data_IF_105055521056
#
_entry.id   IF_105055521056
#
_cell.length_a   1.000
_cell.length_b   1.000
_cell.length_c   1.000
_cell.angle_alpha   90.00
_cell.angle_beta   90.00
_cell.angle_gamma   90.00
#
_symmetry.space_group_name_H-M   'P 1'
#
loop_
_entity.id
_entity.type
_entity.pdbx_description
1 polymer ?
#
# COMPACT_ATOMS: atom_id res chain seq x y z
N UNK A 1 12.17 9.95 10.37
CA UNK A 1 12.60 8.62 10.64
C UNK A 1 10.86 7.59 10.63
N UNK A 2 11.11 6.29 10.22
CA UNK A 2 9.76 5.54 9.97
C UNK A 2 9.74 4.85 11.21
N UNK A 3 8.49 5.13 12.01
CA UNK A 3 8.37 4.58 13.39
C UNK A 3 7.92 2.78 13.21
N UNK A 4 6.45 3.15 13.08
CA UNK A 4 5.79 1.68 12.98
C UNK A 4 5.55 1.97 11.80
N UNK A 5 5.19 0.65 10.35
CA UNK A 5 4.70 0.43 10.04
C UNK A 5 3.98 -0.75 9.81
N UNK A 6 2.62 -0.80 9.54
CA UNK A 6 1.48 -2.30 9.66
C UNK A 6 1.10 -1.91 7.81
N UNK A 7 0.98 -2.34 7.01
CA UNK A 7 0.38 -2.20 5.79
C UNK A 7 -0.65 -3.30 5.38
N UNK A 8 -1.57 -2.75 4.82
CA UNK A 8 -2.86 -3.43 4.69
C UNK A 8 -2.94 -4.96 3.57
N UNK A 9 -3.84 -5.63 4.32
CA UNK A 9 -3.65 -7.09 3.44
C UNK A 9 -5.29 -7.00 2.94
N UNK A 10 -5.56 -8.41 2.28
CA UNK A 10 -6.71 -9.16 1.83
C UNK A 10 -7.01 -9.23 0.42
N UNK A 11 -8.66 -9.56 0.36
CA UNK A 11 -8.83 -9.60 -1.08
C UNK A 11 -8.85 -8.52 -2.09
N UNK A 12 -8.04 -8.38 -3.20
CA UNK A 12 -8.43 -6.95 -3.72
C UNK A 12 -7.47 -6.22 -3.74
N UNK A 13 -6.64 -6.29 -2.62
CA UNK A 13 -5.71 -5.37 -1.76
C UNK A 13 -4.24 -5.75 -2.55
N UNK A 14 -3.32 -4.51 -3.05
CA UNK A 14 -2.04 -4.76 -3.15
C UNK A 14 -1.33 -3.79 -2.90
N UNK A 15 -0.14 -4.23 -2.80
CA UNK A 15 0.77 -3.08 -1.92
C UNK A 15 2.11 -2.90 -2.26
N UNK A 16 2.69 -2.21 -2.83
CA UNK A 16 4.12 -1.79 -3.14
C UNK A 16 4.75 -0.65 -2.49
N UNK A 17 5.65 -1.29 -1.67
CA UNK A 17 6.32 0.06 -0.69
C UNK A 17 7.67 -0.89 -1.08
N UNK A 18 8.50 0.06 -0.62
CA UNK A 18 9.62 -0.26 0.48
C UNK A 18 10.14 0.13 1.70
N UNK A 19 9.21 0.57 2.53
CA UNK A 19 9.67 1.29 3.41
C UNK A 19 9.21 0.10 4.86
N UNK A 20 10.53 0.51 5.61
CA UNK A 20 10.62 -0.38 6.68
C UNK A 20 10.48 0.65 8.27
N UNK A 21 10.41 -0.13 9.41
CA UNK A 21 10.71 0.54 10.49
C UNK A 21 12.05 0.82 10.46
N UNK A 22 12.77 2.21 10.72
CA UNK A 22 13.78 2.51 11.21
C UNK A 22 14.38 3.07 9.89
N UNK A 23 13.82 3.44 8.36
CA UNK A 23 14.44 3.89 7.21
C UNK A 23 14.05 5.15 7.46
N UNK A 24 14.87 6.13 7.36
CA UNK A 24 15.40 7.66 7.18
C UNK A 24 14.86 7.75 5.78
N UNK A 25 13.70 8.67 5.71
CA UNK A 25 13.54 9.31 4.54
C UNK A 25 13.91 10.26 3.76
N UNK A 26 15.00 10.38 2.54
CA UNK A 26 16.01 11.35 2.25
C UNK A 26 15.20 12.83 1.76
N UNK A 27 15.72 13.49 1.78
CA UNK A 27 15.68 14.99 0.94
C UNK A 27 15.69 15.14 -0.70
N UNK A 28 16.70 13.94 -0.75
CA UNK A 28 17.29 14.04 -2.39
C UNK A 28 16.17 13.33 -3.56
N UNK A 29 15.24 12.49 -3.05
CA UNK A 29 14.45 11.39 -4.17
C UNK A 29 12.90 12.03 -3.58
N UNK A 30 12.14 11.90 -4.20
CA UNK A 30 10.67 11.58 -4.56
C UNK A 30 10.09 10.91 -2.66
N UNK A 31 9.62 11.72 -1.95
CA UNK A 31 8.88 11.23 -0.75
C UNK A 31 7.65 10.19 -0.74
N UNK A 32 7.80 9.21 -1.61
CA UNK A 32 6.66 8.26 -2.52
C UNK A 32 7.05 6.47 -1.46
N UNK A 33 6.44 6.44 -0.69
CA UNK A 33 6.37 6.02 0.56
C UNK A 33 5.88 4.09 0.31
N UNK A 34 4.18 4.17 -0.05
CA UNK A 34 4.21 3.04 -0.45
C UNK A 34 3.02 3.32 -1.89
N UNK A 35 2.52 2.10 -2.26
CA UNK A 35 1.24 2.56 -3.17
C UNK A 35 0.16 1.55 -3.28
N UNK A 36 -0.54 1.80 -2.68
CA UNK A 36 -1.88 1.18 -2.17
C UNK A 36 -2.64 0.87 -3.22
N UNK A 37 -3.50 -0.07 -3.95
CA UNK A 37 -4.10 -0.47 -4.97
C UNK A 37 -5.13 -1.52 -4.64
N UNK A 38 -6.21 -1.18 -4.97
CA UNK A 38 -7.67 -2.39 -4.80
C UNK A 38 -7.89 -1.98 -5.79
N UNK A 39 -8.42 -3.59 -6.24
CA UNK A 39 -9.60 -3.87 -7.23
C UNK A 39 -10.72 -4.31 -7.07
N UNK A 40 -11.29 -4.60 -7.68
CA UNK A 40 -12.82 -4.78 -7.98
C UNK A 40 -13.59 -5.07 -8.83
N UNK A 41 -14.87 -5.78 -9.13
CA UNK A 41 -15.37 -6.04 -10.36
C UNK A 41 -16.57 -5.14 -10.76
N UNK A 42 -16.55 -3.82 -10.00
CA UNK A 42 -17.32 -2.24 -10.12
C UNK A 42 -16.10 -1.27 -9.05
N UNK A 43 -16.54 -0.15 -9.92
CA UNK A 43 -15.34 0.82 -9.03
C UNK A 43 -16.01 1.11 -7.48
N UNK A 44 -17.36 0.72 -7.25
CA UNK A 44 -17.70 0.91 -5.46
C UNK A 44 -17.12 -0.33 -4.72
N UNK A 45 -16.86 -1.55 -5.14
CA UNK A 45 -15.77 -2.56 -4.69
C UNK A 45 -14.79 -2.00 -4.66
N UNK A 46 -14.21 -2.10 -5.50
CA UNK A 46 -12.60 -1.36 -5.14
C UNK A 46 -12.58 0.08 -4.41
N UNK A 47 -13.31 0.72 -4.14
CA UNK A 47 -13.52 1.96 -3.26
C UNK A 47 -13.71 1.17 -1.84
N UNK A 48 -14.48 0.91 -1.97
CA UNK A 48 -14.39 -0.37 -0.66
C UNK A 48 -13.26 -0.81 0.32
N UNK A 49 -12.68 -1.76 -0.73
CA UNK A 49 -11.53 -2.45 -0.69
C UNK A 49 -10.52 -1.46 -0.14
N UNK A 50 -10.43 -0.38 -0.87
CA UNK A 50 -9.57 0.54 -0.35
C UNK A 50 -9.20 1.28 0.71
N UNK A 51 -10.91 1.50 1.21
CA UNK A 51 -11.04 2.65 2.35
C UNK A 51 -10.79 1.80 3.37
N UNK A 52 -11.03 0.47 3.34
CA UNK A 52 -10.93 -0.60 4.50
C UNK A 52 -9.10 -0.69 4.25
N UNK A 53 -8.49 -0.90 3.48
CA UNK A 53 -7.23 -1.31 3.39
C UNK A 53 -6.58 0.33 3.37
N UNK A 54 -6.74 1.55 3.24
CA UNK A 54 -6.11 2.90 4.07
C UNK A 54 -6.56 3.18 5.49
N UNK A 55 -7.85 2.65 6.01
CA UNK A 55 -8.23 2.45 7.30
C UNK A 55 -6.98 1.39 8.19
N UNK A 56 -6.51 0.63 7.79
CA UNK A 56 -5.48 -0.29 8.61
C UNK A 56 -4.03 -0.22 7.98
N UNK A 57 -3.85 0.57 7.62
CA UNK A 57 -2.29 0.73 6.56
C UNK A 57 -2.36 2.24 8.05
N UNK A 58 -1.21 1.47 8.79
CA UNK A 58 -0.48 2.24 9.85
C UNK A 58 1.01 2.50 9.61
N UNK A 59 1.36 4.18 9.19
CA UNK A 59 2.96 4.58 9.40
C UNK A 59 3.02 5.06 10.15
N UNK A 60 3.96 5.05 11.04
CA UNK A 60 4.25 6.34 12.49
C UNK A 60 5.84 7.03 12.20
N UNK A 61 6.14 8.06 13.02
CA UNK A 61 6.96 8.86 13.07
C UNK A 61 7.39 9.86 11.88
N UNK A 62 6.60 9.87 11.20
CA UNK A 62 6.68 10.89 9.68
C UNK A 62 5.17 11.05 9.39
N UNK A 63 4.65 12.32 8.68
CA UNK A 63 3.73 12.63 8.21
C UNK A 63 3.61 12.25 6.61
N UNK A 64 2.48 11.86 6.96
CA UNK A 64 1.97 10.70 5.67
C UNK A 64 0.74 11.35 4.65
N UNK A 65 0.30 11.13 3.68
CA UNK A 65 -0.83 11.76 3.14
C UNK A 65 -2.25 10.58 3.16
N UNK A 66 -2.12 10.01 3.95
CA UNK A 66 -2.71 9.02 4.33
C UNK A 66 -4.63 9.97 4.48
N UNK A 67 -4.20 10.68 5.67
CA UNK A 67 -5.63 11.83 6.00
C UNK A 67 -6.03 11.75 4.60
N UNK A 68 -5.50 12.57 4.12
CA UNK A 68 -6.37 12.89 2.51
C UNK A 68 -6.73 12.35 1.68
N UNK A 69 -5.86 10.85 1.72
CA UNK A 69 -6.41 9.66 0.94
C UNK A 69 -7.54 8.60 1.75
N UNK A 70 -7.72 8.88 2.75
CA UNK A 70 -9.15 8.13 3.85
C UNK A 70 -9.81 9.27 3.44
N UNK A 71 -10.00 10.49 3.43
CA UNK A 71 -11.00 11.62 3.05
C UNK A 71 -11.40 11.62 1.85
N UNK A 72 -10.91 11.97 0.82
CA UNK A 72 -11.09 11.70 -0.82
C UNK A 72 -12.09 10.38 -1.13
N UNK A 73 -11.41 8.97 -0.41
CA UNK A 73 -12.42 7.93 -0.69
C UNK A 73 -13.71 8.19 0.03
N UNK A 74 -14.16 8.88 0.92
CA UNK A 74 -15.57 9.22 1.61
C UNK A 74 -16.10 10.53 0.98
N UNK A 75 -15.64 11.12 -0.16
CA UNK A 75 -16.42 12.15 -0.45
C UNK A 75 -17.38 11.76 -1.73
N UNK A 76 -18.30 12.14 -1.44
CA UNK A 76 -19.39 12.09 -2.40
C UNK A 76 -18.70 12.50 -3.79
N UNK A 77 -18.47 13.75 -4.17
CA UNK A 77 -18.36 13.63 -5.67
C UNK A 77 -17.25 12.78 -6.23
N UNK A 78 -16.36 12.69 -5.10
CA UNK A 78 -15.05 11.49 -5.97
C UNK A 78 -16.03 10.07 -6.02
N UNK A 79 -16.87 9.55 -4.78
CA UNK A 79 -17.76 8.32 -5.35
C UNK A 79 -18.46 8.78 -6.44
N UNK A 80 -19.28 9.44 -6.83
CA UNK A 80 -19.66 9.71 -7.81
C UNK A 80 -19.16 9.81 -9.09
N UNK A 81 -18.27 10.18 -9.45
CA UNK A 81 -17.15 10.27 -10.42
C UNK A 81 -17.28 11.50 -10.80
N UNK A 82 -17.43 12.44 -10.41
CA UNK A 82 -17.88 13.89 -10.49
C UNK A 82 -16.41 14.64 -9.84
N UNK A 83 -15.86 14.36 -10.41
CA UNK A 83 -14.33 15.10 -10.31
C UNK A 83 -13.64 16.11 -11.34
N UNK A 84 -13.36 16.94 -11.38
CA UNK A 84 -12.40 18.12 -12.09
C UNK A 84 -10.86 18.05 -11.71
N UNK A 85 -10.12 18.69 -12.32
CA UNK A 85 -8.73 19.20 -11.95
C UNK A 85 -8.96 20.09 -10.59
N UNK A 86 -9.98 20.51 -10.41
CA UNK A 86 -9.88 21.71 -9.27
C UNK A 86 -10.24 21.35 -8.21
N UNK A 87 -10.96 20.01 -8.11
CA UNK A 87 -11.35 19.36 -6.92
C UNK A 87 -10.83 19.25 -5.87
N UNK A 88 -9.63 19.15 -5.49
CA UNK A 88 -8.69 19.19 -4.58
C UNK A 88 -8.82 20.02 -3.48
N UNK A 89 -8.66 21.77 -4.50
CA UNK A 89 -8.70 22.88 -4.53
C UNK A 89 -9.87 23.44 -3.45
N UNK A 90 -10.96 23.02 -4.44
CA UNK A 90 -12.35 23.60 -4.26
C UNK A 90 -12.69 22.91 -2.92
N UNK A 91 -12.57 21.59 -2.39
CA UNK A 91 -12.88 21.07 -1.39
C UNK A 91 -12.48 20.30 -0.12
N UNK A 92 -10.90 20.52 -0.59
CA UNK A 92 -9.82 19.85 0.45
C UNK A 92 -9.30 20.96 1.10
N UNK A 93 -9.61 21.16 2.79
CA UNK A 93 -8.88 21.79 3.75
C UNK A 93 -7.89 21.37 4.57
N UNK A 94 -6.72 21.39 4.07
CA UNK A 94 -5.49 20.82 5.08
C UNK A 94 -5.41 20.84 6.51
N UNK A 95 -6.20 22.08 6.43
CA UNK A 95 -6.22 22.82 8.25
C UNK A 95 -7.15 21.46 9.04
N UNK A 96 -8.35 21.16 8.20
CA UNK A 96 -9.55 19.78 8.54
C UNK A 96 -8.78 18.33 9.14
N UNK A 97 -7.67 18.10 8.53
CA UNK A 97 -7.13 16.54 8.42
C UNK A 97 -5.88 16.56 10.02
N UNK A 98 -7.00 16.50 10.81
CA UNK A 98 -6.21 16.53 12.43
C UNK A 98 -5.34 15.84 12.35
N UNK A 99 -4.28 16.05 12.69
CA UNK A 99 -3.12 14.65 12.87
C UNK A 99 -3.69 13.87 14.19
N UNK A 100 -4.29 12.66 13.59
CA UNK A 100 -4.43 11.51 14.82
C UNK A 100 -2.78 11.17 15.52
N UNK A 101 -3.15 11.68 16.77
CA UNK A 101 -2.25 11.23 17.43
C UNK A 101 -2.18 10.07 18.30
N UNK A 102 -1.98 8.76 17.73
CA UNK A 102 -2.70 7.77 18.18
C UNK A 102 -1.88 7.58 19.61
N UNK A 103 -2.64 7.05 20.71
CA UNK A 103 -2.60 6.28 21.82
C UNK A 103 -1.29 5.52 22.08
N UNK A 104 -0.66 5.30 23.08
CA UNK A 104 0.19 4.57 23.66
C UNK A 104 -0.01 3.48 23.20
N UNK A 105 -1.58 2.51 24.02
CA UNK A 105 -2.07 1.71 23.95
C UNK A 105 -1.94 0.70 22.70
N UNK A 106 -2.62 2.08 21.75
CA UNK A 106 -2.66 1.22 20.25
C UNK A 106 -1.59 1.12 19.60
N UNK A 107 -0.49 2.32 19.69
CA UNK A 107 0.35 2.05 18.94
C UNK A 107 1.38 0.98 19.37
N UNK A 108 1.47 0.09 20.91
CA UNK A 108 1.77 -0.97 21.01
C UNK A 108 1.05 -2.13 20.70
N UNK A 109 -0.35 -2.13 21.05
CA UNK A 109 -1.02 -3.26 20.07
C UNK A 109 -1.28 -3.34 18.73
N UNK A 110 -0.94 -2.25 17.97
CA UNK A 110 -0.44 -2.60 16.07
C UNK A 110 1.34 -2.87 16.24
N UNK A 111 2.29 -2.75 17.09
CA UNK A 111 3.48 -3.28 17.20
C UNK A 111 2.90 -5.05 17.46
N UNK A 112 2.70 -5.50 18.39
CA UNK A 112 2.50 -6.89 18.66
C UNK A 112 2.01 -7.24 17.60
N UNK A 113 1.08 -6.86 16.88
CA UNK A 113 0.10 -7.59 15.52
C UNK A 113 1.16 -7.66 14.10
N UNK A 114 1.90 -6.28 14.07
CA UNK A 114 2.51 -6.41 13.32
C UNK A 114 4.14 -7.34 13.15
N UNK A 115 4.27 -7.90 14.40
CA UNK A 115 5.13 -8.81 14.96
C UNK A 115 5.01 -10.15 14.45
N UNK A 116 4.18 -11.01 14.69
CA UNK A 116 3.14 -11.77 14.70
C UNK A 116 3.22 -12.02 13.20
N UNK A 117 3.05 -10.93 12.05
CA UNK A 117 2.64 -11.59 10.19
C UNK A 117 4.09 -11.84 9.75
N UNK A 118 4.90 -11.08 10.17
CA UNK A 118 6.70 -11.15 9.96
C UNK A 118 7.09 -12.63 10.18
N UNK A 119 6.67 -12.82 10.68
CA UNK A 119 7.10 -14.95 11.44
C UNK A 119 6.35 -15.46 10.39
N UNK A 120 5.02 -15.23 10.19
CA UNK A 120 4.20 -16.32 8.91
C UNK A 120 4.99 -16.09 7.42
N UNK A 121 5.37 -14.52 7.70
CA UNK A 121 6.00 -14.38 6.01
C UNK A 121 7.40 -14.77 5.87
N UNK A 122 8.28 -14.85 6.70
CA UNK A 122 9.65 -15.75 7.22
C UNK A 122 9.61 -17.23 6.73
N UNK A 123 8.54 -18.31 7.31
CA UNK A 123 8.83 -19.39 7.21
C UNK A 123 7.72 -19.60 6.05
N UNK A 124 7.00 -18.55 4.73
CA UNK A 124 7.03 -19.59 3.81
C UNK A 124 7.75 -19.29 2.85
N UNK A 125 8.95 -18.62 2.90
CA UNK A 125 9.92 -18.53 2.08
C UNK A 125 10.50 -19.75 2.65
N UNK A 126 9.97 -21.02 1.83
CA UNK A 126 10.65 -22.52 1.65
C UNK A 126 12.34 -21.94 0.85
N UNK A 127 13.00 -22.60 1.63
CA UNK A 127 14.42 -22.68 0.88
C UNK A 127 14.22 -23.66 -0.40
N UNK A 128 14.54 -23.33 -1.42
CA UNK A 128 14.36 -24.05 -2.50
C UNK A 128 15.56 -25.35 -2.23
N UNK A 129 15.03 -26.39 -2.05
CA UNK A 129 16.16 -27.66 -1.50
C UNK A 129 16.68 -28.16 -3.12
N UNK A 130 17.95 -27.88 -3.41
CA UNK A 130 18.61 -28.42 -4.82
C UNK A 130 17.39 -28.82 -5.95
N UNK A 131 17.77 -28.67 -7.12
CA UNK A 131 18.44 -28.84 -8.30
C UNK A 131 16.77 -29.35 -8.83
N UNK A 132 15.79 -28.73 -9.77
CA UNK A 132 15.81 -28.85 -11.04
C UNK A 132 15.46 -27.85 -11.59
N UNK A 133 15.95 -27.04 -12.71
CA UNK A 133 15.70 -26.15 -13.61
C UNK A 133 14.57 -26.11 -14.13
N UNK A 134 13.62 -25.88 -13.49
CA UNK A 134 12.22 -25.65 -14.81
C UNK A 134 12.43 -24.28 -15.15
N UNK A 135 12.70 -24.22 -16.35
CA UNK A 135 12.11 -23.03 -17.27
C UNK A 135 11.00 -22.14 -17.23
N UNK A 136 11.30 -21.15 -16.46
CA UNK A 136 9.83 -20.10 -16.48
C UNK A 136 9.09 -20.18 -17.34
N UNK A 137 7.68 -19.95 -17.61
CA UNK A 137 6.95 -19.68 -18.50
C UNK A 137 6.85 -18.42 -19.84
N UNK A 138 8.27 -17.38 -19.00
CA UNK A 138 8.40 -15.93 -19.72
C UNK A 138 9.76 -16.15 -20.11
N UNK A 139 10.67 -17.43 -19.73
CA UNK A 139 11.20 -17.72 -20.40
C UNK A 139 11.21 -18.17 -21.54
N UNK A 140 10.27 -18.98 -21.67
CA UNK A 140 9.59 -19.83 -23.11
C UNK A 140 9.01 -18.82 -23.88
N UNK A 141 7.94 -17.94 -23.23
CA UNK A 141 7.55 -16.69 -24.28
C UNK A 141 8.45 -16.39 -24.66
N UNK A 142 9.58 -15.59 -24.54
CA UNK A 142 10.54 -14.77 -24.66
C UNK A 142 11.57 -15.89 -26.04
N UNK A 143 12.27 -17.08 -25.94
CA UNK A 143 12.31 -17.54 -26.80
C UNK A 143 11.65 -17.73 -27.85
N UNK A 144 10.34 -17.78 -27.90
CA UNK A 144 9.43 -18.34 -28.96
C UNK A 144 9.15 -16.98 -29.36
N UNK A 145 9.54 -15.54 -28.93
CA UNK A 145 9.35 -13.78 -29.62
C UNK A 145 10.45 -14.00 -30.53
N UNK A 146 11.84 -14.54 -29.67
CA UNK A 146 13.12 -14.08 -30.88
C UNK A 146 13.12 -15.24 -31.41
N UNK A 147 12.91 -16.37 -32.11
CA UNK A 147 12.65 -17.26 -33.23
C UNK A 147 11.41 -16.74 -34.56
N UNK A 148 10.41 -16.12 -34.15
CA UNK A 148 9.83 -15.41 -34.77
C UNK A 148 10.42 -14.06 -35.87
N UNK A 149 11.74 -13.30 -35.26
CA UNK A 149 11.63 -12.32 -36.30
C UNK A 149 12.47 -11.96 -37.06
N UNK A 150 13.37 -13.87 -37.09
CA UNK A 150 14.54 -14.09 -38.22
C UNK A 150 13.65 -14.94 -39.85
#
# INVERSE_FOLDING_TARGET
RIGIIREPAGPGVRVDSACEPGLEVGVHYDSLLSKVIGWGPTREIAIARLRRALDEHVITGIETTLPFHRWILRHQAFLSGDVSTDFVAEHWDPAQSGHQQLSSEVIDAVRMVSSRARANVLQSRRPDAAGTTAISNWSQVARREALRRG
#
